data_IF_976733733700
#
_entry.id   IF_976733733700
#
_cell.length_a   1.000
_cell.length_b   1.000
_cell.length_c   1.000
_cell.angle_alpha   90.00
_cell.angle_beta   90.00
_cell.angle_gamma   90.00
#
_symmetry.space_group_name_H-M   'P 1'
#
loop_
_entity.id
_entity.type
_entity.pdbx_description
1 polymer ?
#
# COMPACT_ATOMS: atom_id res chain seq x y z
N UNK A 1 19.40 -3.06 -17.95
CA UNK A 1 19.09 -1.77 -17.70
C UNK A 1 18.79 -1.55 -16.33
N UNK A 2 18.68 0.04 -15.99
CA UNK A 2 18.77 0.17 -13.96
C UNK A 2 17.88 -0.49 -13.53
N UNK A 3 16.69 -0.46 -13.42
CA UNK A 3 15.44 -1.77 -12.87
C UNK A 3 15.95 -3.05 -13.08
N UNK A 4 16.43 -3.25 -13.44
CA UNK A 4 17.05 -5.17 -13.46
C UNK A 4 17.95 -5.04 -12.05
N UNK A 5 19.08 -4.17 -12.45
CA UNK A 5 20.23 -4.42 -11.60
C UNK A 5 19.42 -3.84 -9.94
N UNK A 6 18.66 -2.71 -9.84
CA UNK A 6 18.11 -2.25 -8.79
C UNK A 6 17.49 -3.45 -7.88
N UNK A 7 16.34 -3.97 -8.58
CA UNK A 7 15.17 -4.88 -8.53
C UNK A 7 16.33 -5.87 -7.77
N UNK A 8 17.09 -6.50 -8.68
CA UNK A 8 18.38 -8.02 -8.09
C UNK A 8 18.84 -7.25 -6.90
N UNK A 9 19.96 -6.17 -6.79
CA UNK A 9 20.51 -5.69 -5.69
C UNK A 9 19.05 -5.75 -4.31
N UNK A 10 17.96 -5.05 -4.77
CA UNK A 10 16.74 -5.13 -3.75
C UNK A 10 16.72 -6.43 -2.94
N UNK A 11 16.54 -7.54 -3.42
CA UNK A 11 16.31 -8.91 -3.56
C UNK A 11 17.48 -9.40 -2.86
N UNK A 12 18.69 -9.40 -2.97
CA UNK A 12 19.61 -9.61 -2.21
C UNK A 12 20.17 -9.32 -1.14
N UNK A 13 19.47 -7.71 -0.97
CA UNK A 13 19.39 -7.13 0.44
C UNK A 13 18.59 -7.24 1.46
N UNK A 14 17.24 -7.78 0.79
CA UNK A 14 16.71 -8.24 1.84
C UNK A 14 16.97 -9.96 2.14
N UNK A 15 17.33 -10.69 1.47
CA UNK A 15 17.74 -12.10 1.57
C UNK A 15 18.59 -11.90 3.03
N UNK A 16 19.65 -11.16 2.51
CA UNK A 16 20.76 -10.41 3.93
C UNK A 16 20.01 -10.04 5.38
N UNK A 17 19.36 -9.14 5.04
CA UNK A 17 18.39 -8.73 6.25
C UNK A 17 17.32 -10.05 6.89
N UNK A 18 17.06 -11.09 6.30
CA UNK A 18 16.13 -11.70 6.69
C UNK A 18 15.04 -12.31 6.07
N UNK A 19 14.86 -11.31 4.97
CA UNK A 19 13.91 -11.56 4.45
C UNK A 19 13.51 -12.47 3.33
N UNK A 20 12.98 -13.41 3.27
CA UNK A 20 13.27 -13.97 2.00
C UNK A 20 12.40 -14.32 1.25
N UNK A 21 12.14 -13.82 -0.16
CA UNK A 21 10.97 -13.75 -0.81
C UNK A 21 10.84 -15.32 -1.73
N UNK A 22 11.59 -15.85 -1.34
CA UNK A 22 11.90 -17.22 -2.24
C UNK A 22 12.54 -16.90 -3.46
N UNK A 23 12.68 -18.19 -4.77
CA UNK A 23 12.97 -18.11 -5.73
C UNK A 23 12.50 -16.99 -6.94
N UNK A 24 12.62 -16.73 -7.60
CA UNK A 24 12.00 -15.26 -9.07
C UNK A 24 11.28 -16.24 -9.50
N UNK A 25 9.75 -16.26 -10.24
CA UNK A 25 9.22 -16.69 -10.72
C UNK A 25 8.78 -16.49 -11.74
N UNK A 26 9.14 -15.24 -12.62
CA UNK A 26 9.31 -14.26 -13.68
C UNK A 26 10.69 -13.22 -13.75
N UNK A 27 10.81 -13.38 -15.12
CA UNK A 27 12.00 -12.09 -15.36
C UNK A 27 11.31 -10.68 -15.01
N UNK A 28 12.24 -9.41 -15.31
CA UNK A 28 11.92 -8.26 -14.97
C UNK A 28 10.67 -7.77 -15.71
N UNK A 29 9.67 -7.69 -15.49
CA UNK A 29 8.69 -7.39 -16.89
C UNK A 29 8.50 -5.87 -16.92
N UNK A 30 7.69 -5.14 -17.78
CA UNK A 30 6.81 -3.82 -17.48
C UNK A 30 5.63 -4.03 -16.58
N UNK A 31 5.56 -2.87 -15.59
CA UNK A 31 4.54 -3.51 -14.86
C UNK A 31 3.50 -1.91 -15.00
N UNK A 32 3.52 -1.68 -15.95
CA UNK A 32 2.88 -0.08 -16.51
C UNK A 32 3.51 1.63 -15.92
N UNK A 33 2.85 2.21 -16.39
CA UNK A 33 3.57 3.95 -16.07
C UNK A 33 4.53 3.89 -15.77
N UNK A 34 5.27 2.87 -16.94
CA UNK A 34 7.21 3.09 -16.73
C UNK A 34 8.16 2.99 -16.09
N UNK A 35 7.04 1.99 -14.88
CA UNK A 35 8.34 1.18 -13.75
C UNK A 35 7.88 -0.61 -14.19
N UNK A 36 8.74 -1.42 -13.79
CA UNK A 36 9.17 -2.71 -13.72
C UNK A 36 8.18 -3.65 -12.69
N UNK A 37 8.33 -4.58 -12.65
CA UNK A 37 8.35 -6.00 -11.48
C UNK A 37 8.92 -6.97 -11.97
N UNK A 38 9.32 -7.73 -10.77
CA UNK A 38 9.79 -9.18 -10.85
C UNK A 38 9.20 -9.72 -9.59
N UNK A 39 8.55 -10.58 -10.35
CA UNK A 39 7.70 -11.93 -8.82
C UNK A 39 8.93 -12.62 -8.13
N UNK A 40 8.73 -13.22 -7.27
CA UNK A 40 8.80 -14.22 -6.62
C UNK A 40 7.83 -14.59 -6.13
N UNK A 41 7.91 -16.27 -5.01
CA UNK A 41 7.49 -17.20 -4.45
C UNK A 41 6.43 -16.33 -3.20
N UNK A 42 7.03 -15.92 -2.72
CA UNK A 42 6.34 -15.05 -1.29
C UNK A 42 6.33 -13.56 -1.86
N UNK A 43 6.71 -13.13 -3.07
CA UNK A 43 6.70 -11.29 -2.78
C UNK A 43 7.23 -10.96 -4.35
N UNK A 44 6.80 -9.68 -4.62
CA UNK A 44 6.97 -8.73 -5.39
C UNK A 44 8.19 -8.05 -5.47
N UNK A 45 8.81 -7.67 -6.25
CA UNK A 45 9.85 -6.46 -6.27
C UNK A 45 9.04 -5.51 -7.47
N UNK A 46 8.64 -4.44 -6.98
CA UNK A 46 8.60 -3.51 -7.49
C UNK A 46 9.77 -2.26 -8.19
N UNK A 47 10.02 -1.81 -9.41
CA UNK A 47 10.75 -0.84 -9.58
C UNK A 47 10.32 0.61 -10.05
N UNK A 48 10.23 1.50 -9.98
CA UNK A 48 9.79 3.01 -10.81
C UNK A 48 10.77 3.94 -10.40
N UNK A 49 11.12 4.90 -11.28
CA UNK A 49 12.39 5.55 -11.26
C UNK A 49 11.93 6.73 -10.14
N UNK A 50 10.70 7.13 -9.65
CA UNK A 50 10.40 8.03 -8.83
C UNK A 50 10.53 7.38 -7.54
N UNK A 51 10.55 6.25 -7.47
CA UNK A 51 10.59 5.46 -6.13
C UNK A 51 11.48 4.63 -5.76
N UNK A 52 12.22 3.85 -6.74
CA UNK A 52 13.39 2.84 -6.54
C UNK A 52 12.74 1.68 -6.73
N UNK A 53 13.55 0.97 -6.15
CA UNK A 53 13.32 -0.52 -5.99
C UNK A 53 12.47 -0.96 -3.96
N UNK A 54 10.99 -1.41 -4.07
CA UNK A 54 10.88 -2.04 -3.00
C UNK A 54 9.99 -2.96 -3.00
N UNK A 55 10.06 -4.12 -1.99
CA UNK A 55 8.97 -4.97 -1.93
C UNK A 55 7.52 -4.81 -1.51
N UNK A 56 6.83 -5.76 -1.72
CA UNK A 56 5.35 -6.35 -1.35
C UNK A 56 4.99 -7.26 -1.30
N UNK A 57 4.91 -8.00 0.17
CA UNK A 57 5.09 -9.41 0.28
C UNK A 57 3.91 -9.96 1.20
N UNK A 58 2.94 -11.02 1.28
CA UNK A 58 2.60 -11.85 1.89
C UNK A 58 1.13 -11.24 1.57
N UNK A 59 0.18 -11.19 3.04
CA UNK A 59 -1.23 -10.73 3.04
C UNK A 59 -1.36 -9.16 2.58
N UNK A 60 -0.07 -8.24 2.15
CA UNK A 60 -0.06 -6.78 2.38
C UNK A 60 -0.25 -7.24 0.56
N UNK A 61 0.86 -7.88 -0.05
CA UNK A 61 0.71 -8.29 -1.18
C UNK A 61 -0.87 -8.14 -1.91
N UNK A 62 -1.17 -9.76 -1.22
CA UNK A 62 -2.45 -10.19 -1.69
C UNK A 62 -3.16 -8.74 -1.79
N UNK A 63 -3.56 -7.83 -1.01
CA UNK A 63 -4.31 -7.01 -0.53
C UNK A 63 -3.87 -5.82 -1.69
N UNK A 64 -2.81 -5.85 -1.98
CA UNK A 64 -2.86 -4.32 -3.02
C UNK A 64 -2.92 -4.99 -4.56
N UNK A 65 -3.00 -6.51 -5.27
CA UNK A 65 -3.29 -7.29 -6.37
C UNK A 65 -4.87 -6.87 -6.21
N UNK A 66 -5.50 -6.91 -5.49
CA UNK A 66 -7.05 -6.99 -5.20
C UNK A 66 -7.70 -5.35 -5.46
N UNK A 67 -6.75 -4.58 -4.84
CA UNK A 67 -6.84 -3.13 -5.36
C UNK A 67 -6.07 -2.13 -7.04
N UNK A 68 -5.86 -3.80 -7.62
CA UNK A 68 -5.08 -3.34 -9.15
C UNK A 68 -3.80 -3.08 -8.78
N UNK A 69 -2.91 -3.10 -7.85
CA UNK A 69 -1.73 -2.88 -7.80
C UNK A 69 -1.38 -1.69 -8.46
N UNK A 70 -0.06 -1.53 -9.16
CA UNK A 70 0.25 0.07 -9.66
C UNK A 70 -0.67 0.17 -10.89
N UNK A 71 -1.58 -0.83 -10.96
CA UNK A 71 -2.68 -0.11 -11.91
C UNK A 71 -3.91 0.66 -11.69
N UNK A 72 -5.48 0.03 -12.41
CA UNK A 72 -6.46 0.71 -11.85
C UNK A 72 -7.21 -0.26 -10.88
N UNK A 73 -7.57 0.03 -10.22
CA UNK A 73 -8.68 -0.67 -9.36
C UNK A 73 -9.95 -1.29 -10.44
N UNK A 74 -9.95 -2.98 -10.15
CA UNK A 74 -10.83 -3.41 -11.55
C UNK A 74 -12.56 -2.59 -11.06
N UNK A 75 -12.74 -2.38 -9.74
CA UNK A 75 -14.33 -1.51 -9.89
C UNK A 75 -14.27 -0.29 -9.81
N UNK A 76 -13.01 0.47 -9.71
CA UNK A 76 -13.55 1.70 -10.25
C UNK A 76 -12.54 2.73 -11.06
N UNK A 77 -11.70 1.71 -11.64
CA UNK A 77 -11.06 2.46 -13.03
C UNK A 77 -9.90 3.32 -12.86
N UNK A 78 -9.83 3.95 -11.60
CA UNK A 78 -8.88 4.46 -11.28
C UNK A 78 -7.22 3.75 -10.16
N UNK A 79 -6.45 4.73 -10.50
CA UNK A 79 -5.32 4.08 -9.78
C UNK A 79 -5.26 4.52 -8.23
N UNK A 80 -5.39 3.70 -7.64
CA UNK A 80 -5.60 4.24 -6.19
C UNK A 80 -4.29 3.93 -5.24
N UNK A 81 -3.37 3.58 -5.55
CA UNK A 81 -2.37 3.20 -4.04
C UNK A 81 -0.90 3.73 -5.20
N UNK A 82 -0.96 3.31 -6.79
CA UNK A 82 0.18 3.71 -6.83
C UNK A 82 1.52 2.70 -7.21
N UNK A 83 2.45 2.86 -7.14
CA UNK A 83 3.78 2.49 -7.01
C UNK A 83 4.24 2.38 -5.14
N UNK A 84 4.58 0.97 -4.73
CA UNK A 84 5.50 1.15 -3.95
C UNK A 84 6.53 2.33 -3.26
N UNK A 85 6.20 2.99 -2.24
CA UNK A 85 7.49 3.84 -1.56
C UNK A 85 8.07 3.48 -0.20
N UNK A 86 7.94 2.55 -0.35
CA UNK A 86 8.66 1.39 1.18
C UNK A 86 8.29 0.15 1.07
N UNK A 87 9.38 -0.82 1.48
CA UNK A 87 9.06 -2.01 2.05
C UNK A 87 7.75 -2.30 3.14
N UNK A 88 7.45 -3.23 3.28
CA UNK A 88 7.01 -3.98 4.57
C UNK A 88 7.78 -3.01 5.75
N UNK A 89 7.37 -2.12 6.77
CA UNK A 89 7.42 -1.71 8.00
C UNK A 89 6.71 -2.49 9.00
N UNK A 90 6.79 -2.53 10.24
CA UNK A 90 6.49 -2.83 11.69
C UNK A 90 6.34 -1.27 11.57
N UNK A 91 4.41 -1.33 12.19
CA UNK A 91 3.69 0.04 12.98
C UNK A 91 4.84 0.22 14.20
N UNK A 92 4.00 1.04 15.11
CA UNK A 92 4.54 1.65 16.41
C UNK A 92 4.52 0.73 16.96
N UNK A 93 3.18 -0.18 17.33
CA UNK A 93 2.86 -1.26 18.11
C UNK A 93 3.79 -2.68 18.48
N UNK A 94 4.21 -2.35 17.00
CA UNK A 94 5.20 -3.90 16.28
C UNK A 94 4.45 -4.89 16.08
N UNK A 95 3.22 -5.01 16.65
CA UNK A 95 2.28 -6.21 15.85
C UNK A 95 1.82 -5.75 14.38
N UNK A 96 1.17 -5.00 14.20
CA UNK A 96 1.49 -4.47 13.13
C UNK A 96 2.22 -4.36 11.77
N UNK A 97 2.08 -4.29 10.27
CA UNK A 97 2.82 -4.02 9.63
C UNK A 97 1.80 -3.56 8.21
N UNK A 98 2.54 -2.21 7.81
CA UNK A 98 2.10 -1.10 6.76
C UNK A 98 3.50 -1.44 5.33
N UNK A 99 2.76 -1.07 3.92
CA UNK A 99 3.67 -1.01 3.54
C UNK A 99 2.80 0.64 2.68
N UNK A 100 4.23 1.79 2.43
CA UNK A 100 3.74 2.52 1.70
C UNK A 100 3.75 2.93 0.30
N UNK A 101 2.48 3.60 -0.59
CA UNK A 101 2.59 3.59 -1.77
C UNK A 101 2.31 5.03 -2.23
N UNK A 102 2.80 5.36 -3.09
CA UNK A 102 2.60 6.93 -4.06
C UNK A 102 1.73 7.82 -3.00
N UNK A 103 0.32 7.05 -3.21
CA UNK A 103 -1.31 8.29 -2.69
C UNK A 103 -1.81 7.01 -1.86
N UNK A 104 -0.83 5.79 -1.17
CA UNK A 104 -1.65 5.18 0.39
C UNK A 104 -0.89 4.97 0.92
N UNK A 105 -1.70 3.72 1.68
CA UNK A 105 -0.58 2.65 2.60
C UNK A 105 -1.85 1.40 2.88
N UNK A 106 -1.36 0.55 2.99
CA UNK A 106 -1.40 -0.91 3.14
C UNK A 106 -1.59 -1.39 4.22
N UNK A 107 -2.69 -1.38 5.80
CA UNK A 107 -2.34 -2.01 6.54
C UNK A 107 -2.65 -3.28 7.19
N UNK A 108 -1.43 -4.06 8.20
CA UNK A 108 -2.07 -5.65 8.58
C UNK A 108 -2.13 -5.59 9.52
N UNK A 109 -3.20 -6.22 10.61
CA UNK A 109 -2.59 -6.35 11.79
C UNK A 109 -3.81 -7.53 12.56
N UNK A 110 -3.02 -8.85 12.42
CA UNK A 110 -4.18 -10.18 13.22
C UNK A 110 -4.80 -9.51 14.31
N UNK A 111 -4.24 -9.31 15.44
CA UNK A 111 -4.72 -8.66 16.65
C UNK A 111 -6.12 -7.99 16.63
N UNK A 112 -6.04 -6.82 15.81
CA UNK A 112 -7.12 -6.13 15.09
C UNK A 112 -8.08 -5.94 14.54
N UNK A 113 -7.81 -7.33 13.66
CA UNK A 113 -8.68 -7.97 12.80
C UNK A 113 -8.60 -7.08 11.11
N UNK A 114 -6.92 -6.32 11.28
CA UNK A 114 -7.01 -5.91 10.17
C UNK A 114 -6.11 -6.62 9.04
N UNK A 115 -7.14 -6.94 7.68
CA UNK A 115 -6.55 -7.90 7.13
C UNK A 115 -5.94 -7.57 5.89
N UNK A 116 -5.49 -6.24 5.25
CA UNK A 116 -4.97 -5.45 4.29
C UNK A 116 -6.05 -4.26 4.03
N UNK A 117 -6.78 -3.45 5.26
CA UNK A 117 -7.17 -2.56 4.85
C UNK A 117 -6.23 -1.25 4.60
N UNK A 118 -6.68 -0.68 3.07
CA UNK A 118 -5.96 0.70 2.74
C UNK A 118 -6.83 1.81 2.72
N UNK A 119 -5.66 2.71 3.25
CA UNK A 119 -6.24 4.09 2.44
C UNK A 119 -5.50 5.09 1.98
N UNK A 120 -6.50 5.69 1.04
CA UNK A 120 -5.67 6.28 -0.15
C UNK A 120 -6.17 7.84 -0.30
N UNK A 121 -5.52 8.80 -1.02
CA UNK A 121 -6.41 9.95 -1.62
C UNK A 121 -5.66 10.92 -0.33
N UNK A 122 -6.95 12.07 0.02
CA UNK A 122 -6.75 12.71 0.90
C UNK A 122 -7.41 12.60 2.37
N UNK A 123 -7.91 11.29 2.52
CA UNK A 123 -7.80 10.53 3.53
C UNK A 123 -6.47 9.73 4.33
N UNK A 124 -5.78 9.07 3.20
CA UNK A 124 -4.60 9.05 3.25
C UNK A 124 -3.38 10.16 3.87
N UNK A 125 -3.74 10.65 3.47
CA UNK A 125 -2.66 12.33 3.53
C UNK A 125 -3.25 12.61 5.05
N UNK A 126 -4.46 12.70 5.30
CA UNK A 126 -4.94 13.70 6.69
C UNK A 126 -4.18 12.43 8.01
N UNK A 127 -4.57 11.53 7.60
CA UNK A 127 -4.56 10.61 8.40
C UNK A 127 -2.98 10.03 9.18
N UNK A 128 -2.20 10.67 7.57
CA UNK A 128 -0.90 10.46 7.92
C UNK A 128 -0.61 11.56 8.97
N UNK A 129 -0.52 12.48 8.62
CA UNK A 129 -0.27 14.05 9.04
C UNK A 129 -0.97 14.01 10.30
N UNK A 130 -1.91 12.65 10.95
CA UNK A 130 -2.11 12.95 12.52
C UNK A 130 -1.66 11.48 13.47
N UNK A 131 -0.43 10.89 12.59
CA UNK A 131 0.28 10.05 12.84
C UNK A 131 0.21 9.12 12.62
N UNK A 132 -1.00 8.26 12.49
CA UNK A 132 -1.20 6.88 12.03
C UNK A 132 -1.55 6.00 13.19
N UNK A 133 -2.04 6.74 14.64
CA UNK A 133 -2.24 6.54 16.07
C UNK A 133 -3.17 5.14 15.94
N UNK A 134 -3.86 4.37 14.92
CA UNK A 134 -4.64 3.36 15.01
C UNK A 134 -4.75 2.93 14.45
N UNK A 135 -5.76 1.67 13.77
CA UNK A 135 -5.74 0.76 12.46
C UNK A 135 -7.27 1.30 11.48
N UNK A 136 -7.02 1.36 10.04
CA UNK A 136 -8.02 1.43 9.34
C UNK A 136 -8.99 0.11 9.30
N UNK A 137 -10.62 0.69 10.13
CA UNK A 137 -11.09 -0.79 10.25
C UNK A 137 -11.81 -0.92 9.02
N UNK A 138 -12.13 -0.26 7.59
CA UNK A 138 -12.09 -0.46 6.48
C UNK A 138 -11.39 -0.07 5.55
N UNK A 139 -11.14 -0.43 4.20
CA UNK A 139 -10.22 0.11 3.45
C UNK A 139 -11.07 1.18 3.08
N UNK A 140 -10.48 2.04 2.29
CA UNK A 140 -11.12 3.74 1.99
C UNK A 140 -12.24 3.28 0.95
N UNK A 141 -13.16 3.86 0.89
CA UNK A 141 -14.58 3.51 0.50
C UNK A 141 -14.98 4.68 -0.55
N UNK A 142 -15.16 4.60 -2.01
CA UNK A 142 -15.29 5.62 -2.82
C UNK A 142 -17.09 5.49 -2.93
N UNK A 143 -17.31 6.92 -2.65
CA UNK A 143 -19.22 6.84 -2.71
C UNK A 143 -19.36 7.82 -4.07
N UNK A 144 -20.51 8.04 -4.45
CA UNK A 144 -20.91 9.45 -5.51
C UNK A 144 -20.84 10.32 -4.70
N UNK A 145 -20.80 11.10 -3.44
CA UNK A 145 -20.85 11.96 -2.66
C UNK A 145 -19.51 12.52 -2.03
N UNK A 146 -18.18 11.03 -2.08
CA UNK A 146 -17.28 11.59 -1.70
C UNK A 146 -16.18 10.41 -1.17
N UNK A 147 -15.40 10.08 -0.83
CA UNK A 147 -14.18 9.12 -0.12
C UNK A 147 -14.41 8.98 1.32
N UNK A 148 -14.50 8.33 2.01
CA UNK A 148 -14.44 7.88 3.63
C UNK A 148 -13.88 6.31 4.15
N UNK A 149 -13.22 6.59 5.10
CA UNK A 149 -12.54 5.40 5.66
C UNK A 149 -12.62 5.27 7.24
N UNK A 150 -12.80 4.42 7.71
CA UNK A 150 -13.70 4.03 8.93
C UNK A 150 -12.49 3.54 10.08
N UNK A 151 -12.61 4.07 11.24
CA UNK A 151 -11.21 3.56 11.93
C UNK A 151 -12.50 2.87 13.19
N UNK A 152 -11.76 2.76 14.35
CA UNK A 152 -12.06 1.88 15.45
C UNK A 152 -13.18 3.48 15.62
N UNK A 153 -12.99 4.54 16.69
CA UNK A 153 -13.16 5.27 16.81
C UNK A 153 -13.59 6.60 16.24
N UNK A 154 -13.37 6.50 14.96
CA UNK A 154 -13.28 7.66 14.16
C UNK A 154 -13.92 7.41 12.94
N UNK A 155 -14.20 8.31 11.84
CA UNK A 155 -14.39 8.56 10.22
C UNK A 155 -13.63 9.44 9.55
N UNK A 156 -12.76 8.99 8.76
CA UNK A 156 -12.12 9.97 7.97
C UNK A 156 -12.90 10.54 6.33
N UNK A 157 -13.84 11.61 6.37
CA UNK A 157 -14.30 11.97 5.02
C UNK A 157 -14.09 13.26 4.27
N UNK A 158 -13.91 12.30 2.91
CA UNK A 158 -13.58 14.21 2.24
C UNK A 158 -14.89 13.82 1.35
N UNK A 159 -15.80 14.93 1.24
CA UNK A 159 -16.68 15.27 0.01
C UNK A 159 -16.38 15.49 -1.30
N UNK A 160 -17.07 15.19 -1.98
CA UNK A 160 -16.93 15.79 -3.64
C UNK A 160 -16.31 16.71 -4.23
N UNK A 161 -17.58 17.77 -3.19
CA UNK A 161 -17.23 19.03 -3.11
C UNK A 161 -18.02 19.79 -1.46
N UNK A 162 -17.59 20.77 -0.63
CA UNK A 162 -16.11 20.77 -1.08
C UNK A 162 -15.35 20.34 -0.64
N UNK A 163 -13.94 20.09 -1.05
CA UNK A 163 -12.56 19.17 -0.90
C UNK A 163 -12.10 19.21 0.54
N UNK A 164 -12.58 19.69 1.61
CA UNK A 164 -11.74 19.40 2.68
C UNK A 164 -11.94 17.99 3.18
N UNK A 165 -11.44 17.51 4.44
CA UNK A 165 -11.40 16.09 5.34
C UNK A 165 -12.06 16.31 6.47
N UNK A 166 -13.37 15.81 6.39
CA UNK A 166 -13.74 16.22 7.57
C UNK A 166 -13.49 14.65 8.72
N UNK A 167 -13.60 15.04 9.76
CA UNK A 167 -13.07 13.93 10.76
C UNK A 167 -14.13 14.13 11.54
N UNK A 168 -14.99 12.75 12.16
CA UNK A 168 -16.01 12.62 12.75
C UNK A 168 -15.59 11.30 13.89
N UNK A 169 -16.09 11.63 15.41
CA UNK A 169 -15.60 10.62 16.58
C UNK A 169 -16.85 10.34 16.50
N UNK A 170 -16.50 8.85 17.12
CA UNK A 170 -17.50 7.99 17.55
C UNK A 170 -17.78 8.07 19.19
N UNK A 171 -18.85 8.35 20.10
CA UNK A 171 -18.89 8.33 21.37
C UNK A 171 -19.43 7.07 21.81
#
# INVERSE_FOLDING_TARGET
MAAQQEISNKYNALKLAGTDLGNPISEVESSGSGGFVRKYQFGHIYWHANTGAHEVHGGILEAFLRYGGVGKHPVYGKRLLGYPVSDEKAMNDKAGRVSYFEWGAIYWNTSKNVRGNAVWGACFTHYKAMGESSYPATSTIITPIGEITYFETSCLWKPQSPEFINVFRFH
#
